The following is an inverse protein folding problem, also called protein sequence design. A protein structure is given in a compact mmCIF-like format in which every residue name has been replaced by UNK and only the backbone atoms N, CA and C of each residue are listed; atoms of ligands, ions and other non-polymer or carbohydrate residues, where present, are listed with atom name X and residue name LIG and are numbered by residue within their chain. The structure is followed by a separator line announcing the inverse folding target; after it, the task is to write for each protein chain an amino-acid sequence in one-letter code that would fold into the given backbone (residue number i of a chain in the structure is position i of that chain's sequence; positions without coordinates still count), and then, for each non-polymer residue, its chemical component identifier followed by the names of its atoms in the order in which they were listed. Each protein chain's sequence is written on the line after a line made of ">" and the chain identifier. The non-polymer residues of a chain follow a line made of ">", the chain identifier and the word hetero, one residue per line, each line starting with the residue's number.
data_IF_578632019906
#
_entry.id   IF_578632019906
#
_cell.length_a   1.000
_cell.length_b   1.000
_cell.length_c   1.000
_cell.angle_alpha   90.00
_cell.angle_beta   90.00
_cell.angle_gamma   90.00
#
_symmetry.space_group_name_H-M   'P 1'
#
loop_
_entity.id
_entity.type
_entity.pdbx_description
1 polymer ?
#
# COMPACT_ATOMS: atom_id res chain seq x y z
N UNK A 1 9.38 17.04 10.27
CA UNK A 1 10.02 16.79 9.18
C UNK A 1 9.07 16.09 8.01
N UNK A 2 8.59 16.38 6.95
CA UNK A 2 7.69 15.63 6.51
C UNK A 2 8.21 14.37 5.75
N UNK A 3 7.06 13.34 6.22
CA UNK A 3 6.92 11.97 5.14
C UNK A 3 6.77 12.00 4.08
N UNK A 4 6.79 11.00 3.17
CA UNK A 4 6.54 11.09 1.89
C UNK A 4 5.72 10.14 1.88
N UNK A 5 4.63 10.93 1.31
CA UNK A 5 3.33 9.45 0.83
C UNK A 5 3.65 9.18 -0.80
N UNK A 6 3.24 7.81 -0.49
CA UNK A 6 3.35 7.16 -1.88
C UNK A 6 2.19 6.71 -2.03
N UNK A 7 1.37 6.85 -3.61
CA UNK A 7 0.32 6.36 -3.92
C UNK A 7 0.80 4.75 -4.44
N UNK A 8 0.01 3.59 -4.38
CA UNK A 8 0.49 2.31 -4.42
C UNK A 8 -1.13 1.48 -4.66
N UNK A 9 -1.08 0.96 -5.70
CA UNK A 9 -2.04 -0.33 -5.80
C UNK A 9 -1.39 -1.69 -4.97
N UNK A 10 -2.30 -2.20 -4.47
CA UNK A 10 -1.81 -3.97 -4.12
C UNK A 10 -2.77 -4.47 -4.15
N UNK A 11 -2.32 -5.96 -4.41
CA UNK A 11 -3.52 -6.90 -4.82
C UNK A 11 -3.44 -8.00 -3.72
N UNK A 12 -4.14 -8.02 -2.75
CA UNK A 12 -4.68 -9.60 -2.51
C UNK A 12 -5.14 -10.76 -3.18
N UNK A 13 -5.50 -11.21 -2.63
CA UNK A 13 -6.48 -12.80 -3.80
C UNK A 13 -7.67 -12.35 -3.90
N UNK A 14 -8.53 -11.34 -2.99
CA UNK A 14 -9.97 -11.05 -2.95
C UNK A 14 -9.85 -9.63 -3.20
N UNK A 15 -9.05 -8.84 -3.04
CA UNK A 15 -9.09 -6.99 -3.34
C UNK A 15 -8.07 -6.82 -4.11
N UNK A 16 -8.55 -5.44 -5.17
CA UNK A 16 -7.62 -4.38 -5.18
C UNK A 16 -7.53 -3.11 -4.36
N UNK A 17 -6.21 -2.82 -3.58
CA UNK A 17 -6.40 -1.72 -2.95
C UNK A 17 -5.87 -1.01 -3.27
N UNK A 18 -6.27 0.80 -3.41
CA UNK A 18 -5.29 1.78 -4.15
C UNK A 18 -5.43 2.56 -2.67
N UNK A 19 -4.09 3.17 -2.13
CA UNK A 19 -4.29 4.04 -1.28
C UNK A 19 -2.81 4.65 -1.30
N UNK A 20 -2.65 5.47 0.16
CA UNK A 20 -1.25 5.97 0.40
C UNK A 20 -0.27 5.41 1.37
N UNK A 21 0.96 5.09 1.42
CA UNK A 21 1.81 4.37 2.33
C UNK A 21 3.04 5.81 3.03
N UNK A 22 2.95 5.60 3.70
CA UNK A 22 3.82 7.00 4.55
C UNK A 22 4.97 6.22 4.61
N UNK A 23 6.46 7.31 3.48
CA UNK A 23 7.20 6.40 3.51
C UNK A 23 8.50 7.29 4.47
N UNK A 24 9.55 6.61 4.67
CA UNK A 24 10.81 7.34 5.49
C UNK A 24 11.00 8.82 4.39
N UNK A 25 11.46 10.07 4.66
CA UNK A 25 11.80 10.93 3.70
C UNK A 25 13.08 10.97 2.70
N UNK A 26 13.43 9.95 3.37
CA UNK A 26 15.45 9.98 3.07
C UNK A 26 15.66 8.38 3.46
N UNK A 27 16.63 8.24 2.79
CA UNK A 27 17.95 7.00 3.40
C UNK A 27 17.32 5.75 3.06
N UNK A 28 17.62 5.06 3.83
CA UNK A 28 17.60 3.60 3.65
C UNK A 28 16.27 2.76 3.34
N UNK A 29 14.76 3.23 3.98
CA UNK A 29 14.30 2.49 3.52
C UNK A 29 12.91 3.46 2.97
N UNK A 30 13.23 4.30 2.26
CA UNK A 30 12.43 5.13 1.75
C UNK A 30 12.03 4.64 0.20
N UNK A 31 12.29 3.54 -0.09
CA UNK A 31 11.72 2.87 -1.18
C UNK A 31 10.74 2.05 -0.46
N UNK A 32 9.41 1.86 -1.53
CA UNK A 32 8.46 1.12 -1.03
C UNK A 32 8.75 -0.62 -1.32
N UNK A 33 9.89 -0.87 -1.92
CA UNK A 33 10.53 -2.26 -1.59
C UNK A 33 11.11 -2.46 -0.76
N UNK A 34 12.05 -1.37 0.16
CA UNK A 34 12.73 -2.03 1.59
C UNK A 34 11.91 -1.80 2.40
N UNK A 35 10.66 -1.13 2.38
CA UNK A 35 9.68 -0.79 3.07
C UNK A 35 8.94 -2.02 3.84
N UNK A 36 8.74 -3.04 2.63
CA UNK A 36 7.79 -3.92 2.65
C UNK A 36 8.54 -5.49 2.64
N UNK A 37 9.97 -5.31 2.76
CA UNK A 37 10.58 -6.61 2.98
C UNK A 37 11.35 -6.04 4.47
N UNK A 38 11.02 -5.35 5.18
CA UNK A 38 11.57 -4.91 6.66
C UNK A 38 11.17 -6.03 7.12
N UNK A 39 12.31 -6.82 8.40
CA UNK A 39 12.08 -7.98 8.79
C UNK A 39 10.77 -8.26 10.08
N UNK A 40 10.99 -7.05 10.25
CA UNK A 40 9.64 -7.08 11.49
C UNK A 40 8.15 -6.36 11.06
N UNK A 41 7.84 -5.89 9.94
CA UNK A 41 7.25 -5.39 9.50
C UNK A 41 5.52 -6.83 8.90
N UNK A 42 4.20 -6.34 9.60
CA UNK A 42 3.59 -7.34 9.69
C UNK A 42 2.32 -6.63 8.86
N UNK A 43 2.32 -5.52 9.19
CA UNK A 43 1.09 -4.35 8.63
C UNK A 43 1.54 -3.61 7.37
N UNK A 44 0.90 -3.31 6.92
CA UNK A 44 1.49 -2.02 6.13
C UNK A 44 0.03 -1.18 5.88
N UNK A 45 0.15 0.38 6.52
CA UNK A 45 -0.65 1.24 7.15
C UNK A 45 -1.05 1.79 5.63
N UNK A 46 -2.35 1.83 5.63
CA UNK A 46 -2.53 2.78 4.03
C UNK A 46 -3.68 3.79 4.74
N UNK A 47 -3.50 4.96 4.10
CA UNK A 47 -4.78 6.41 4.55
C UNK A 47 -5.56 6.28 2.62
N UNK A 48 -6.47 6.95 2.51
CA UNK A 48 -7.63 7.23 2.03
C UNK A 48 -7.42 5.84 0.52
N UNK A 49 -7.95 4.85 1.60
CA UNK A 49 -8.15 3.69 0.36
C UNK A 49 -9.18 3.69 -0.04
N UNK A 50 -8.99 3.05 -1.26
CA UNK A 50 -10.17 2.18 -1.79
C UNK A 50 -10.08 1.06 -2.21
N UNK A 51 -10.82 0.13 -1.85
CA UNK A 51 -10.77 -1.52 -1.56
C UNK A 51 -11.71 -1.65 -2.86
N UNK A 52 -11.18 -2.20 -3.43
CA UNK A 52 -12.28 -3.12 -4.63
C UNK A 52 -11.96 -4.11 -4.87
N UNK A 53 -13.14 -5.11 -4.71
CA UNK A 53 -12.99 -6.60 -5.10
C UNK A 53 -13.05 -6.92 -6.13
N UNK A 54 -11.98 -8.06 -6.46
CA UNK A 54 -11.50 -8.52 -8.08
C UNK A 54 -13.14 -9.19 -8.49
N UNK A 55 -13.79 -9.90 -7.41
CA UNK A 55 -14.92 -10.16 -7.88
C UNK A 55 -15.87 -9.14 -8.78
N UNK A 56 -16.31 -9.86 -10.04
CA UNK A 56 -17.41 -8.95 -10.37
C UNK A 56 -19.18 -9.11 -9.27
N UNK A 57 -19.32 -7.98 -9.16
CA UNK A 57 -20.97 -7.13 -8.68
C UNK A 57 -20.54 -7.05 -7.58
N UNK A 58 -18.90 -6.97 -6.19
CA UNK A 58 -18.74 -6.53 -5.29
C UNK A 58 -18.96 -5.26 -5.40
N UNK A 59 -18.95 -4.60 -4.27
CA UNK A 59 -19.19 -3.04 -3.78
C UNK A 59 -17.76 -2.48 -3.56
N UNK A 60 -17.41 -1.28 -4.19
CA UNK A 60 -15.93 -0.34 -3.70
C UNK A 60 -16.12 0.10 -2.29
N UNK A 61 -15.25 -0.19 -1.81
CA UNK A 61 -15.53 0.42 -0.01
C UNK A 61 -14.12 1.64 0.04
N UNK A 62 -14.43 2.40 0.82
CA UNK A 62 -13.49 3.43 0.76
C UNK A 62 -13.29 4.13 2.47
N UNK A 63 -12.07 3.58 3.20
CA UNK A 63 -11.74 3.86 4.22
C UNK A 63 -10.74 4.95 3.84
N UNK A 64 -10.71 5.82 5.63
CA UNK A 64 -9.42 6.55 5.86
C UNK A 64 -8.32 5.79 6.21
N UNK A 65 -8.40 4.65 6.83
CA UNK A 65 -7.35 4.13 7.36
C UNK A 65 -7.21 2.51 6.92
N UNK A 66 -6.93 1.59 6.65
CA UNK A 66 -6.59 0.37 6.34
C UNK A 66 -5.16 -0.32 6.50
N UNK A 67 -5.16 -0.92 7.71
CA UNK A 67 -4.03 -2.29 7.89
C UNK A 67 -3.97 -3.32 6.82
N UNK A 68 -2.80 -3.23 6.17
CA UNK A 68 -2.73 -4.13 5.39
C UNK A 68 -2.33 -5.10 5.17
N UNK A 69 -2.26 -6.63 5.97
CA UNK A 69 -1.51 -7.63 5.96
C UNK A 69 -0.14 -7.78 5.15
N UNK A 70 0.92 -7.24 5.49
CA UNK A 70 1.53 -8.01 4.56
C UNK A 70 1.90 -9.40 3.51
N UNK A 71 1.58 -10.04 4.44
CA UNK A 71 1.82 -11.88 4.34
C UNK A 71 0.23 -12.11 3.28
N UNK A 72 -0.33 -11.05 3.09
CA UNK A 72 -1.30 -11.18 2.38
C UNK A 72 -1.19 -10.13 0.78
N UNK A 73 -0.49 -10.02 0.43
CA UNK A 73 0.34 -9.06 -0.31
C UNK A 73 0.33 -10.12 -1.88
N UNK A 74 -0.59 -10.05 -2.59
CA UNK A 74 0.24 -10.77 -4.22
C UNK A 74 0.79 -9.98 -4.44
N UNK A 75 0.87 -8.74 -5.00
CA UNK A 75 1.93 -7.63 -5.92
C UNK A 75 1.22 -6.26 -4.96
N UNK A 76 2.58 -5.34 -5.06
CA UNK A 76 2.17 -4.29 -4.86
C UNK A 76 2.73 -3.23 -6.11
N UNK A 77 2.29 -2.00 -6.21
CA UNK A 77 2.93 -1.42 -7.38
C UNK A 77 3.05 0.10 -7.04
N UNK A 78 4.14 1.14 -6.98
CA UNK A 78 3.98 2.29 -6.85
C UNK A 78 3.55 3.17 -7.93
N UNK A 79 2.47 3.98 -7.76
CA UNK A 79 1.99 4.54 -8.94
C UNK A 79 2.40 6.00 -9.17
N UNK A 80 3.28 6.64 -8.74
CA UNK A 80 4.09 7.74 -8.69
C UNK A 80 5.50 7.12 -9.65
N UNK A 81 5.27 8.34 -10.70
CA UNK A 81 6.17 8.34 -11.54
C UNK A 81 7.18 8.20 -11.54
N UNK A 82 7.94 8.90 -10.48
CA UNK A 82 9.43 8.47 -9.48
C UNK A 82 9.49 7.72 -9.33
N UNK A 83 8.61 7.16 -9.05
CA UNK A 83 8.66 5.52 -8.30
C UNK A 83 9.59 5.22 -7.99
N UNK A 84 10.44 4.12 -7.86
CA UNK A 84 11.18 3.33 -7.13
C UNK A 84 12.41 2.94 -8.03
#
# INVERSE_FOLDING_TARGET
>A
MDQRLKRIIAETERYRITGFVRLPPDGYRSRLSDYLNAPDRSFLPLTDVELTPLKSGGEVEQHKFLALAVSHIVFAVPLDEDGE
#
